data_IF_125800520068
#
_entry.id   IF_125800520068
#
_cell.length_a   1.000
_cell.length_b   1.000
_cell.length_c   1.000
_cell.angle_alpha   90.00
_cell.angle_beta   90.00
_cell.angle_gamma   90.00
#
_symmetry.space_group_name_H-M   'P 1'
#
loop_
_entity.id
_entity.type
_entity.pdbx_description
1 polymer ?
#
# COMPACT_ATOMS: atom_id res chain seq x y z
N UNK A 1 -15.15 -4.12 -3.82
CA UNK A 1 -14.22 -2.96 -3.31
C UNK A 1 -13.17 -3.61 -3.83
N UNK A 2 -11.62 -3.04 -4.10
CA UNK A 2 -10.65 -3.32 -4.34
C UNK A 2 -9.71 -1.93 -3.39
N UNK A 3 -9.12 -2.30 -2.20
CA UNK A 3 -8.89 -1.60 -1.12
C UNK A 3 -7.17 -1.26 -0.82
N UNK A 4 -6.47 -0.72 -1.61
CA UNK A 4 -4.72 -0.84 -1.70
C UNK A 4 -4.61 -0.10 -0.75
N UNK A 5 -3.75 -0.14 0.23
CA UNK A 5 -3.00 0.59 1.72
C UNK A 5 -1.36 0.63 1.56
N UNK A 6 -1.17 1.41 2.63
CA UNK A 6 0.60 1.45 2.40
C UNK A 6 1.14 0.62 3.31
N UNK A 7 2.21 0.17 2.63
CA UNK A 7 3.02 -0.67 3.65
C UNK A 7 2.54 -1.23 4.74
N UNK A 8 2.34 -2.81 4.99
CA UNK A 8 2.01 -3.27 6.83
C UNK A 8 2.79 -3.01 7.35
N UNK A 9 4.46 -2.78 6.66
CA UNK A 9 5.96 -2.56 7.56
C UNK A 9 5.62 -1.63 8.45
N UNK A 10 5.19 -0.35 8.16
CA UNK A 10 5.38 1.23 8.69
C UNK A 10 4.08 1.40 9.49
N UNK A 11 2.50 0.54 9.27
CA UNK A 11 1.43 1.24 9.06
C UNK A 11 0.54 0.26 9.53
N UNK A 12 -0.71 0.13 10.82
CA UNK A 12 -1.60 -0.51 10.90
C UNK A 12 -2.36 -0.68 10.18
N UNK A 13 -3.04 0.34 9.00
CA UNK A 13 -3.65 0.42 7.95
C UNK A 13 -4.40 -1.14 7.31
N UNK A 14 -3.85 -1.48 6.61
CA UNK A 14 -3.81 -2.94 6.29
C UNK A 14 -4.57 -4.08 6.60
N UNK A 15 -4.39 -4.21 8.53
CA UNK A 15 -4.42 -4.81 9.62
C UNK A 15 -6.08 -3.99 9.60
N UNK A 16 -6.42 -2.66 9.98
CA UNK A 16 -7.41 -2.25 10.18
C UNK A 16 -8.52 -2.00 8.97
N UNK A 17 -8.11 -2.46 7.74
CA UNK A 17 -9.00 -2.45 6.37
C UNK A 17 -9.11 -3.98 6.23
N UNK A 18 -8.83 -5.36 6.66
CA UNK A 18 -8.56 -5.92 6.90
C UNK A 18 -9.74 -7.05 7.91
N UNK A 19 -9.78 -6.24 9.32
CA UNK A 19 -10.82 -6.28 10.47
C UNK A 19 -12.14 -5.68 9.77
N UNK A 20 -11.81 -4.36 9.18
CA UNK A 20 -13.13 -3.21 8.49
C UNK A 20 -13.81 -4.72 7.65
N UNK A 21 -13.14 -5.00 6.59
CA UNK A 21 -13.92 -6.23 5.42
C UNK A 21 -14.42 -7.12 6.02
N UNK A 22 -13.87 -7.57 7.19
CA UNK A 22 -14.19 -8.52 8.09
C UNK A 22 -16.34 -8.70 8.59
N UNK A 23 -16.07 -7.10 9.09
CA UNK A 23 -17.47 -6.88 9.54
C UNK A 23 -18.13 -5.68 8.73
N UNK A 24 -18.33 -6.39 7.07
CA UNK A 24 -19.05 -6.14 6.28
C UNK A 24 -19.49 -7.46 5.13
N UNK A 25 -20.72 -7.26 4.70
CA UNK A 25 -21.37 -8.22 3.99
C UNK A 25 -20.59 -8.10 2.27
N UNK A 26 -20.37 -6.35 2.35
CA UNK A 26 -19.15 -5.82 1.25
C UNK A 26 -18.50 -6.93 0.82
N UNK A 27 -18.02 -7.68 -0.70
CA UNK A 27 -16.85 -8.24 -0.86
C UNK A 27 -15.97 -6.94 -1.18
N UNK A 28 -15.17 -7.27 -0.17
CA UNK A 28 -13.55 -6.38 -0.18
C UNK A 28 -12.31 -6.75 -0.19
N UNK A 29 -11.47 -6.38 -0.63
CA UNK A 29 -10.21 -7.08 -1.56
C UNK A 29 -9.18 -5.82 -0.44
N UNK A 30 -8.70 -6.62 0.07
CA UNK A 30 -7.39 -5.95 0.69
C UNK A 30 -6.03 -5.94 0.02
N UNK A 31 -5.39 -5.15 -0.67
CA UNK A 31 -3.70 -5.18 -0.81
C UNK A 31 -3.12 -3.85 -0.23
N UNK A 32 -2.32 -4.60 0.24
CA UNK A 32 -0.71 -4.45 0.90
C UNK A 32 0.20 -3.67 -0.41
N UNK A 33 0.04 -2.82 -0.76
CA UNK A 33 1.12 -1.76 -1.65
C UNK A 33 2.08 -2.30 -1.78
N UNK A 34 2.66 -2.17 -0.38
CA UNK A 34 4.39 -2.33 0.28
C UNK A 34 5.17 -1.13 -0.39
N UNK A 35 4.24 -0.09 -0.27
CA UNK A 35 4.95 0.97 -0.61
C UNK A 35 4.48 1.96 0.11
N UNK A 36 4.63 3.72 0.07
CA UNK A 36 3.92 4.58 0.28
C UNK A 36 3.94 5.62 -0.44
N UNK A 37 4.02 7.14 -0.34
CA UNK A 37 3.55 8.08 -1.09
C UNK A 37 2.85 7.67 -2.80
N UNK A 38 3.74 8.31 -3.75
CA UNK A 38 3.62 8.10 -5.17
C UNK A 38 3.54 6.71 -5.31
N UNK A 39 4.63 5.80 -4.89
CA UNK A 39 4.94 4.48 -4.95
C UNK A 39 3.42 3.53 -5.08
N UNK A 40 2.81 3.86 -4.27
CA UNK A 40 1.16 3.54 -3.48
C UNK A 40 0.03 4.01 -4.71
N UNK A 41 0.49 5.26 -5.43
CA UNK A 41 -0.54 6.27 -5.92
C UNK A 41 -0.16 5.24 -7.49
N UNK A 42 0.80 4.79 -7.91
CA UNK A 42 1.47 3.77 -8.98
C UNK A 42 -0.25 2.97 -9.22
N UNK A 43 0.07 2.18 -8.52
CA UNK A 43 -0.92 1.08 -8.08
C UNK A 43 -2.23 1.32 -7.68
N UNK A 44 -2.92 2.47 -6.89
CA UNK A 44 -4.09 3.18 -7.11
C UNK A 44 -4.76 3.23 -8.17
N UNK A 45 -3.96 4.27 -9.01
CA UNK A 45 -4.52 5.01 -10.48
C UNK A 45 -4.39 3.79 -11.57
N UNK A 46 -3.61 2.93 -11.44
CA UNK A 46 -3.53 2.38 -12.79
C UNK A 46 -5.12 1.24 -11.97
N UNK A 47 -5.41 0.56 -11.00
CA UNK A 47 -6.26 -0.37 -10.61
C UNK A 47 -7.66 0.22 -10.71
N UNK A 48 -7.41 1.97 -10.60
CA UNK A 48 -8.91 2.62 -10.44
C UNK A 48 -9.45 2.90 -12.73
N UNK A 49 -8.04 3.01 -13.56
CA UNK A 49 -8.17 3.12 -14.59
C UNK A 49 -8.87 1.90 -15.41
N UNK A 50 -8.06 0.51 -15.21
CA UNK A 50 -8.59 -0.75 -15.39
C UNK A 50 -10.05 -0.93 -14.53
N UNK A 51 -10.38 -0.59 -13.16
CA UNK A 51 -12.18 -0.70 -13.16
C UNK A 51 -12.89 0.21 -13.74
N UNK A 52 -12.79 1.72 -14.38
CA UNK A 52 -12.96 2.33 -15.28
C UNK A 52 -13.33 1.48 -16.70
N UNK A 53 -12.76 1.14 -17.33
CA UNK A 53 -12.56 0.23 -18.28
C UNK A 53 -13.66 -1.10 -18.25
N UNK A 54 -13.71 -1.36 -17.26
CA UNK A 54 -14.92 -2.78 -16.96
C UNK A 54 -13.68 -4.06 -16.96
N UNK A 55 -12.80 -3.83 -16.68
CA UNK A 55 -11.65 -5.58 -16.27
C UNK A 55 -12.28 -5.96 -14.89
N UNK A 56 -11.65 -7.60 -15.09
CA UNK A 56 -11.86 -8.11 -13.93
C UNK A 56 -11.11 -7.78 -12.61
N UNK A 57 -11.65 -8.42 -11.42
CA UNK A 57 -10.53 -8.28 -10.04
C UNK A 57 -9.25 -8.97 -10.12
N UNK A 58 -9.18 -9.90 -10.85
CA UNK A 58 -8.18 -10.62 -11.32
C UNK A 58 -6.65 -10.02 -11.82
N UNK A 59 -7.65 -9.55 -12.94
CA UNK A 59 -6.47 -8.89 -13.94
C UNK A 59 -6.06 -7.57 -13.96
N UNK A 60 -6.74 -6.97 -12.90
CA UNK A 60 -6.38 -5.52 -12.18
C UNK A 60 -5.37 -6.10 -10.93
N UNK A 61 -5.62 -7.49 -9.97
CA UNK A 61 -5.10 -7.69 -9.25
C UNK A 61 -3.61 -8.47 -9.55
N UNK A 62 -3.16 -8.92 -10.77
CA UNK A 62 -2.43 -8.99 -11.80
C UNK A 62 -1.53 -8.04 -12.05
N UNK A 63 -2.48 -6.89 -12.95
CA UNK A 63 -1.79 -5.24 -12.95
C UNK A 63 -1.29 -4.83 -12.12
N UNK A 64 -1.42 -4.60 -10.91
CA UNK A 64 -1.07 -3.91 -9.89
C UNK A 64 0.18 -4.63 -8.99
N UNK A 65 -0.32 -6.05 -9.18
CA UNK A 65 1.24 -6.49 -8.68
C UNK A 65 2.46 -6.32 -9.29
N UNK A 66 2.37 -6.65 -11.06
CA UNK A 66 3.46 -5.84 -11.94
C UNK A 66 3.69 -4.67 -11.76
N UNK A 67 2.69 -3.54 -11.49
CA UNK A 67 3.36 -2.08 -11.26
C UNK A 67 4.24 -1.96 -10.12
N UNK A 68 3.60 -2.89 -8.97
CA UNK A 68 4.54 -3.06 -7.60
C UNK A 68 5.99 -3.19 -8.16
N UNK A 69 6.26 -4.70 -8.56
CA UNK A 69 7.78 -5.27 -9.16
C UNK A 69 8.37 -4.17 -9.71
N UNK A 70 7.79 -3.34 -10.72
CA UNK A 70 8.30 -2.34 -11.31
C UNK A 70 8.44 -1.60 -10.73
N UNK A 71 8.32 -1.06 -9.67
CA UNK A 71 8.17 -0.04 -9.06
C UNK A 71 9.36 0.53 -7.45
N UNK A 72 10.29 1.35 -7.99
CA UNK A 72 11.25 1.60 -6.81
C UNK A 72 11.19 2.58 -6.21
N UNK A 73 11.13 3.08 -4.39
CA UNK A 73 11.35 4.41 -3.78
C UNK A 73 12.36 4.73 -3.00
N UNK A 74 12.98 5.74 -3.57
CA UNK A 74 13.87 6.17 -2.49
C UNK A 74 13.44 6.94 -1.74
N UNK A 75 14.23 7.29 -0.68
CA UNK A 75 13.71 8.07 0.72
C UNK A 75 14.79 8.89 1.29
N UNK A 76 15.20 10.24 0.88
CA UNK A 76 15.82 10.75 1.76
C UNK A 76 15.65 11.91 2.37
N UNK A 77 16.26 11.80 3.92
CA UNK A 77 15.56 12.45 4.84
C UNK A 77 17.06 13.79 5.45
N UNK A 78 16.78 14.72 5.98
CA UNK A 78 17.92 15.61 6.54
C UNK A 78 18.02 14.89 7.79
N UNK A 79 17.19 14.41 8.90
CA UNK A 79 17.73 13.48 9.87
C UNK A 79 15.91 12.69 9.94
N UNK A 80 17.20 11.06 10.97
CA UNK A 80 16.05 10.18 11.14
C UNK A 80 15.34 10.43 12.54
N UNK A 81 15.47 11.33 13.24
CA UNK A 81 14.37 11.97 14.48
C UNK A 81 13.53 11.75 14.32
N UNK A 82 12.79 11.82 13.23
CA UNK A 82 11.18 11.94 13.51
C UNK A 82 10.71 10.32 13.04
N UNK A 83 11.60 9.44 12.10
CA UNK A 83 11.16 8.25 12.22
C UNK A 83 11.26 7.52 13.63
N UNK A 84 12.85 7.65 13.99
CA UNK A 84 13.09 7.40 15.55
C UNK A 84 11.76 7.36 16.74
N UNK A 85 11.50 9.08 16.85
CA UNK A 85 10.33 9.16 17.54
C UNK A 85 8.76 8.51 17.62
N UNK A 86 8.71 8.28 16.00
CA UNK A 86 7.53 7.83 15.37
C UNK A 86 7.76 6.38 15.47
N UNK A 87 8.52 5.13 15.61
CA UNK A 87 9.08 4.48 15.56
C UNK A 87 8.65 3.45 14.36
N UNK A 88 8.93 4.10 13.30
CA UNK A 88 8.86 3.99 12.05
C UNK A 88 10.29 3.11 11.60
N UNK A 89 11.76 3.65 12.35
CA UNK A 89 12.74 2.69 11.99
C UNK A 89 13.14 2.41 13.67
N UNK A 90 13.76 1.43 13.45
CA UNK A 90 14.25 0.86 15.03
C UNK A 90 15.41 1.47 15.09
N UNK A 91 15.58 1.88 16.88
CA UNK A 91 16.48 2.67 17.01
C UNK A 91 18.15 2.08 16.62
N UNK A 92 18.37 0.95 16.46
CA UNK A 92 19.74 0.45 16.17
C UNK A 92 19.91 0.31 14.80
N UNK A 93 19.07 1.23 13.73
CA UNK A 93 18.91 1.28 12.50
C UNK A 93 19.45 2.34 11.74
N UNK A 94 18.85 3.65 12.99
CA UNK A 94 19.13 5.19 13.07
C UNK A 94 20.70 5.64 13.05
N UNK A 95 21.69 4.58 13.40
CA UNK A 95 23.26 5.30 14.38
C UNK A 95 23.64 3.73 13.83
#
# INVERSE_FOLDING_TARGET
VLSIHMTSGMSGTVATANSAASMTDTKVTVVDSQFITHALAYQVIEAAKMANEGRSLEEILKRVDEVRKNTRLYVVVDTLENLVKGGRIGKGKAF
#
